data_IF_123935552889
#
_entry.id   IF_123935552889
#
_cell.length_a   1.000
_cell.length_b   1.000
_cell.length_c   1.000
_cell.angle_alpha   90.00
_cell.angle_beta   90.00
_cell.angle_gamma   90.00
#
_symmetry.space_group_name_H-M   'P 1'
#
loop_
_entity.id
_entity.type
_entity.pdbx_description
1 polymer ?
#
# COMPACT_ATOMS: atom_id res chain seq x y z
N UNK A 1 -7.69 37.29 25.70
CA UNK A 1 -7.76 36.35 26.86
C UNK A 1 -6.85 35.10 26.09
N UNK A 2 -5.52 35.18 26.18
CA UNK A 2 -5.38 33.72 25.81
C UNK A 2 -4.97 32.61 26.82
N UNK A 3 -5.65 31.56 26.64
CA UNK A 3 -5.80 30.59 27.72
C UNK A 3 -5.29 29.22 27.11
N UNK A 4 -4.45 28.89 27.29
CA UNK A 4 -3.49 27.62 27.36
C UNK A 4 -3.57 27.23 28.73
N UNK A 5 -3.83 25.50 28.75
CA UNK A 5 -3.51 24.45 29.60
C UNK A 5 -2.02 24.14 30.01
N UNK A 6 -1.58 24.56 31.00
CA UNK A 6 -0.13 24.18 31.11
C UNK A 6 0.62 25.60 31.36
N UNK A 7 -0.05 26.42 31.43
CA UNK A 7 0.86 27.83 31.56
C UNK A 7 0.46 28.38 32.89
N UNK A 8 1.73 28.58 34.24
CA UNK A 8 1.46 29.32 35.21
C UNK A 8 1.58 30.57 35.20
N UNK A 9 1.02 31.62 35.04
CA UNK A 9 1.59 33.27 35.14
C UNK A 9 1.55 33.47 36.37
N UNK A 10 2.48 33.99 36.88
CA UNK A 10 3.09 34.99 38.12
C UNK A 10 3.42 36.17 37.80
N UNK A 11 2.73 37.06 38.49
CA UNK A 11 2.47 38.48 38.44
C UNK A 11 2.90 38.93 39.71
N UNK A 12 4.34 39.11 40.02
CA UNK A 12 4.77 39.83 40.95
C UNK A 12 5.09 41.44 41.06
N UNK A 13 4.89 42.34 42.03
CA UNK A 13 4.94 44.11 42.02
C UNK A 13 5.82 43.60 43.52
N UNK A 14 7.52 43.87 43.26
CA UNK A 14 8.18 43.88 44.33
C UNK A 14 9.15 44.68 44.75
N UNK A 15 8.99 45.92 45.49
CA UNK A 15 10.29 47.07 45.27
C UNK A 15 9.67 48.26 44.36
N UNK A 16 9.87 49.19 45.10
CA UNK A 16 10.43 50.99 44.03
C UNK A 16 11.49 50.65 43.37
N UNK A 17 11.62 50.99 41.95
CA UNK A 17 12.54 51.67 41.16
C UNK A 17 12.96 50.88 39.96
N UNK A 18 12.16 50.29 39.27
CA UNK A 18 12.50 49.42 38.18
C UNK A 18 10.97 48.86 37.50
N UNK A 19 10.59 49.44 36.32
CA UNK A 19 9.34 49.36 35.47
C UNK A 19 9.77 48.46 34.48
N UNK A 20 9.85 46.86 34.77
CA UNK A 20 10.05 46.00 33.61
C UNK A 20 8.97 45.10 33.95
N UNK A 21 7.87 44.51 32.83
CA UNK A 21 6.97 43.06 33.26
C UNK A 21 8.31 41.70 32.80
N UNK A 22 8.05 41.12 33.78
CA UNK A 22 9.07 39.92 33.79
C UNK A 22 7.52 38.51 33.53
N UNK A 23 7.90 38.06 32.33
CA UNK A 23 7.09 37.17 31.82
C UNK A 23 7.81 35.95 31.83
N UNK A 24 7.96 34.65 33.12
CA UNK A 24 8.07 33.82 33.58
C UNK A 24 7.48 32.42 33.35
N UNK A 25 7.64 31.85 31.96
CA UNK A 25 7.23 30.58 31.39
C UNK A 25 8.10 29.47 32.15
N UNK A 26 6.89 28.67 33.18
CA UNK A 26 7.87 27.38 33.31
C UNK A 26 6.93 26.58 32.78
N UNK A 27 7.98 25.11 31.58
CA UNK A 27 7.64 24.53 31.20
C UNK A 27 6.86 23.32 31.93
N UNK A 28 5.50 22.56 31.42
CA UNK A 28 6.00 21.17 31.55
C UNK A 28 7.41 21.17 30.19
N UNK A 29 8.22 20.25 30.45
CA UNK A 29 9.37 20.50 29.23
C UNK A 29 8.46 18.97 28.70
N UNK A 30 7.86 19.31 27.94
CA UNK A 30 7.32 18.00 26.81
C UNK A 30 8.75 17.73 25.44
N UNK A 31 9.06 16.13 25.72
CA UNK A 31 10.60 16.96 24.80
C UNK A 31 9.76 16.69 23.90
N UNK A 32 8.87 16.35 23.14
CA UNK A 32 7.99 15.94 22.04
C UNK A 32 6.53 17.01 21.88
N UNK A 33 6.23 17.82 21.30
CA UNK A 33 4.74 18.75 21.17
C UNK A 33 4.37 18.13 20.12
N UNK A 34 3.12 17.79 20.82
CA UNK A 34 1.94 17.75 19.30
C UNK A 34 1.82 19.21 18.74
N UNK A 35 1.86 19.57 17.53
CA UNK A 35 1.45 20.29 16.97
C UNK A 35 0.33 20.00 15.51
N UNK A 36 -0.63 20.99 15.85
CA UNK A 36 -1.44 21.13 15.04
C UNK A 36 -1.58 22.17 13.98
N UNK A 37 -1.77 22.45 12.46
CA UNK A 37 -1.35 23.23 11.70
C UNK A 37 -2.59 23.25 10.82
N UNK A 38 -3.84 24.81 10.73
CA UNK A 38 -4.35 24.94 9.97
C UNK A 38 -3.26 25.93 8.90
N UNK A 39 -3.82 25.94 7.58
CA UNK A 39 -3.84 26.67 6.44
C UNK A 39 -4.40 26.39 5.26
N UNK A 40 -4.01 27.10 4.13
CA UNK A 40 -4.65 26.86 3.18
C UNK A 40 -4.50 25.69 2.20
N UNK A 41 -3.54 24.97 2.52
CA UNK A 41 -3.33 23.61 2.06
C UNK A 41 -4.21 22.29 2.83
N UNK A 42 -4.49 22.82 3.99
CA UNK A 42 -5.46 21.90 4.86
C UNK A 42 -5.30 22.16 5.91
N UNK A 43 -5.26 20.75 6.85
CA UNK A 43 -5.23 20.45 8.67
C UNK A 43 -3.95 19.02 8.18
N UNK A 44 -3.06 19.50 9.40
CA UNK A 44 -2.03 18.25 9.46
C UNK A 44 -1.96 18.55 11.33
N UNK A 45 -1.84 17.34 11.48
CA UNK A 45 -1.77 16.78 13.37
C UNK A 45 -0.46 16.17 12.94
N UNK A 46 0.82 16.11 13.79
CA UNK A 46 2.06 16.25 13.16
C UNK A 46 2.75 15.95 15.12
N UNK A 47 2.85 14.75 15.03
CA UNK A 47 4.42 14.24 16.42
C UNK A 47 5.22 13.99 15.83
N UNK A 48 6.26 15.18 16.11
CA UNK A 48 7.45 14.95 15.77
C UNK A 48 7.98 14.61 14.52
N UNK A 49 7.06 14.40 13.74
CA UNK A 49 7.56 13.59 12.23
C UNK A 49 7.26 11.63 12.40
N UNK A 50 7.25 11.43 14.07
CA UNK A 50 6.91 10.15 14.00
C UNK A 50 5.77 9.78 13.78
N UNK A 51 4.59 10.53 13.76
CA UNK A 51 3.39 10.04 13.56
C UNK A 51 2.51 11.10 12.96
N UNK A 52 2.01 11.56 11.57
CA UNK A 52 1.17 12.71 11.19
C UNK A 52 -0.27 12.27 10.64
N UNK A 53 -0.69 12.34 10.73
CA UNK A 53 -2.07 12.97 9.93
C UNK A 53 -1.93 14.44 8.84
N UNK A 54 -2.54 14.27 7.70
CA UNK A 54 -2.79 14.82 6.75
C UNK A 54 -4.03 14.98 6.01
N UNK A 55 -4.85 15.66 6.22
CA UNK A 55 -6.21 16.37 5.05
C UNK A 55 -6.01 17.10 4.43
N UNK A 56 -5.94 17.41 3.32
CA UNK A 56 -5.66 18.14 2.25
C UNK A 56 -7.06 17.79 1.08
N UNK A 57 -6.61 19.15 -0.12
CA UNK A 57 -7.82 19.22 -0.92
C UNK A 57 -7.86 17.81 -1.66
N UNK A 58 -6.56 17.36 -1.41
CA UNK A 58 -5.86 16.08 -2.94
C UNK A 58 -6.15 14.64 -2.30
N UNK A 59 -5.66 15.16 -0.93
CA UNK A 59 -5.48 13.53 0.21
C UNK A 59 -5.68 13.51 1.29
N UNK A 60 -6.22 12.32 2.24
CA UNK A 60 -5.77 12.30 3.65
C UNK A 60 -4.77 11.24 3.88
N UNK A 61 -3.72 11.26 3.96
CA UNK A 61 -2.60 10.63 4.60
C UNK A 61 -2.33 10.63 5.98
N UNK A 62 -2.15 9.74 6.54
CA UNK A 62 -1.89 9.09 7.77
C UNK A 62 -0.45 8.26 7.66
N UNK A 63 0.59 8.77 8.56
CA UNK A 63 2.15 8.12 8.56
C UNK A 63 2.06 7.70 10.02
N UNK A 64 2.78 6.44 10.19
CA UNK A 64 3.30 5.95 11.67
C UNK A 64 5.12 5.38 11.27
N UNK A 65 6.11 6.40 11.42
CA UNK A 65 7.19 6.35 11.05
C UNK A 65 6.91 6.74 9.63
N UNK A 66 8.74 6.07 9.14
CA UNK A 66 8.63 6.41 7.69
C UNK A 66 8.42 5.39 6.94
N UNK A 67 8.04 4.32 7.44
CA UNK A 67 7.02 3.14 6.30
C UNK A 67 5.89 3.09 6.23
N UNK A 68 5.46 3.05 7.32
CA UNK A 68 3.67 3.01 7.36
C UNK A 68 3.41 3.85 6.87
N UNK A 69 2.55 3.93 6.16
CA UNK A 69 1.49 5.16 5.27
C UNK A 69 0.43 4.54 4.85
N UNK A 70 -0.68 5.13 5.27
CA UNK A 70 -2.22 5.14 4.72
C UNK A 70 -2.45 6.12 3.62
N UNK A 71 -2.91 6.14 2.71
CA UNK A 71 -3.00 7.20 1.25
C UNK A 71 -4.65 7.07 0.61
N UNK A 72 -5.25 8.21 0.78
CA UNK A 72 -6.81 7.90 0.10
C UNK A 72 -6.46 9.49 -0.54
N UNK A 73 -6.97 9.08 -1.98
CA UNK A 73 -7.23 10.24 -3.30
C UNK A 73 -8.47 9.60 -4.03
N UNK A 74 -8.60 10.96 -4.62
CA UNK A 74 -9.85 10.48 -5.70
C UNK A 74 -9.59 9.52 -6.59
N UNK A 75 -8.64 9.04 -7.12
CA UNK A 75 -8.64 7.74 -7.79
C UNK A 75 -8.47 6.37 -7.05
N UNK A 76 -7.55 6.41 -5.83
CA UNK A 76 -6.89 5.54 -4.75
C UNK A 76 -7.06 5.42 -3.79
N UNK A 77 -7.09 4.06 -2.94
CA UNK A 77 -6.99 3.82 -1.87
C UNK A 77 -5.20 2.89 -1.63
N UNK A 78 -4.41 3.45 -0.77
CA UNK A 78 -3.34 3.09 -0.98
C UNK A 78 -2.99 2.73 0.68
N UNK A 79 -2.42 1.39 0.92
CA UNK A 79 -1.40 1.16 2.03
C UNK A 79 -0.07 0.43 1.43
N UNK A 80 1.15 1.24 2.63
CA UNK A 80 2.06 0.83 2.24
C UNK A 80 3.01 0.44 4.14
N UNK A 81 3.65 -0.40 3.81
CA UNK A 81 4.60 -1.06 4.90
C UNK A 81 5.69 -1.61 4.15
N UNK A 82 6.61 -1.31 4.34
CA UNK A 82 8.48 -1.57 3.89
C UNK A 82 8.34 -2.55 2.43
N UNK A 83 7.87 -3.53 2.95
CA UNK A 83 8.18 -4.78 1.51
C UNK A 83 6.83 -4.56 1.13
N UNK A 84 5.37 -4.44 1.76
CA UNK A 84 4.06 -4.54 1.78
C UNK A 84 3.14 -3.60 1.27
N UNK A 85 2.29 -3.67 0.21
CA UNK A 85 1.85 -2.54 -0.45
C UNK A 85 0.23 -3.11 -0.80
N UNK A 86 -0.91 -2.61 -0.38
CA UNK A 86 -2.18 -2.74 -1.03
C UNK A 86 -2.82 -1.64 -1.63
N UNK A 87 -3.24 -1.67 -2.86
CA UNK A 87 -3.62 -0.28 -3.61
C UNK A 87 -5.51 -0.78 -3.93
N UNK A 88 -6.13 0.04 -3.75
CA UNK A 88 -7.24 -0.13 -4.57
C UNK A 88 -7.16 1.12 -5.82
N UNK A 89 -7.70 0.92 -6.79
CA UNK A 89 -7.95 1.87 -7.60
C UNK A 89 -8.93 1.57 -8.92
N UNK A 90 -9.78 2.20 -9.53
CA UNK A 90 -10.42 1.76 -10.58
C UNK A 90 -10.38 0.79 -11.29
N UNK A 91 -9.61 0.70 -12.07
CA UNK A 91 -9.00 -0.80 -12.38
C UNK A 91 -9.30 -1.97 -11.94
N UNK A 92 -7.92 -2.20 -10.71
CA UNK A 92 -7.82 -3.16 -9.72
C UNK A 92 -7.89 -3.33 -7.95
N UNK A 93 -7.43 -4.10 -7.70
CA UNK A 93 -7.42 -4.60 -6.59
C UNK A 93 -6.37 -5.25 -6.42
N UNK A 94 -4.65 -4.94 -5.90
CA UNK A 94 -3.32 -5.48 -5.89
C UNK A 94 -3.64 -6.07 -4.83
N UNK A 95 -2.50 -6.50 -3.85
CA UNK A 95 -1.79 -6.95 -3.46
C UNK A 95 -0.55 -7.52 -3.08
N UNK A 96 0.74 -6.55 -2.60
CA UNK A 96 2.32 -6.83 -2.84
C UNK A 96 3.04 -7.15 -1.87
N UNK A 97 3.67 -7.79 -1.92
CA UNK A 97 4.74 -8.30 -0.86
C UNK A 97 5.77 -8.61 -1.26
N UNK A 98 7.17 -7.40 -1.55
CA UNK A 98 8.42 -7.66 -2.20
C UNK A 98 7.89 -8.31 -3.68
N UNK A 99 8.52 -9.46 -4.10
CA UNK A 99 8.45 -9.85 -5.26
C UNK A 99 6.80 -10.86 -5.25
N UNK A 100 6.07 -11.18 -4.84
CA UNK A 100 5.01 -11.51 -4.81
C UNK A 100 3.50 -10.70 -5.02
N UNK A 101 2.97 -10.97 -5.69
CA UNK A 101 1.33 -10.06 -6.25
C UNK A 101 0.75 -10.74 -6.23
N UNK A 102 -0.77 -10.34 -6.20
CA UNK A 102 -2.39 -10.74 -6.13
C UNK A 102 -2.61 -9.50 -6.48
N UNK A 103 -3.50 -9.81 -7.99
CA UNK A 103 -4.60 -8.76 -8.58
C UNK A 103 -5.70 -9.17 -9.15
N UNK A 104 -6.68 -8.17 -8.59
CA UNK A 104 -7.71 -8.84 -9.23
C UNK A 104 -7.83 -7.22 -9.82
N UNK A 105 -8.26 -7.90 -11.77
CA UNK A 105 -8.43 -6.94 -12.37
C UNK A 105 -9.83 -7.00 -13.22
N UNK A 106 -10.43 -6.87 -13.84
CA UNK A 106 -11.79 -6.40 -14.58
C UNK A 106 -11.92 -7.59 -15.27
N UNK A 107 -10.74 -8.36 -15.92
CA UNK A 107 -10.43 -9.56 -16.53
C UNK A 107 -9.98 -10.58 -16.34
N UNK A 108 -9.62 -10.26 -15.02
CA UNK A 108 -8.65 -11.54 -14.50
C UNK A 108 -8.44 -11.67 -12.97
N UNK A 109 -8.30 -12.52 -12.12
CA UNK A 109 -7.39 -12.90 -11.15
C UNK A 109 -6.20 -13.35 -11.58
N UNK A 110 -4.71 -12.56 -10.55
CA UNK A 110 -3.44 -13.39 -11.07
C UNK A 110 -3.10 -13.26 -9.71
N UNK A 111 -1.93 -14.28 -10.03
CA UNK A 111 -1.28 -14.17 -8.37
C UNK A 111 0.45 -14.63 -9.22
N UNK A 112 1.11 -13.84 -9.00
CA UNK A 112 2.55 -13.74 -9.49
C UNK A 112 3.59 -14.19 -8.09
N UNK A 113 4.90 -14.70 -8.64
CA UNK A 113 6.07 -14.96 -7.51
C UNK A 113 6.77 -15.08 -8.68
N UNK A 114 8.21 -14.53 -8.68
CA UNK A 114 9.83 -14.31 -9.31
C UNK A 114 8.94 -14.28 -10.55
N UNK A 115 9.16 -15.85 -11.42
CA UNK A 115 8.51 -16.49 -12.40
C UNK A 115 7.46 -17.18 -12.99
N UNK A 116 6.92 -17.30 -11.68
CA UNK A 116 5.44 -18.24 -11.49
C UNK A 116 4.35 -16.98 -11.25
N UNK A 117 3.46 -17.65 -12.15
CA UNK A 117 2.42 -16.87 -12.69
C UNK A 117 0.95 -18.10 -12.53
N UNK A 118 0.05 -17.59 -11.93
CA UNK A 118 -1.30 -18.02 -11.74
C UNK A 118 -2.63 -17.03 -12.10
N UNK A 119 -3.14 -17.51 -13.54
CA UNK A 119 -4.28 -16.61 -13.50
C UNK A 119 -5.75 -17.38 -14.68
N UNK A 120 -6.78 -16.82 -13.78
CA UNK A 120 -7.63 -16.97 -13.54
C UNK A 120 -8.98 -15.82 -14.54
N UNK A 121 -9.42 -16.19 -15.64
CA UNK A 121 -10.00 -15.23 -16.19
C UNK A 121 -11.13 -15.85 -17.09
N UNK A 122 -12.01 -14.82 -17.97
CA UNK A 122 -12.74 -15.60 -18.43
C UNK A 122 -12.78 -16.17 -19.92
N UNK A 123 -11.46 -16.78 -20.12
CA UNK A 123 -10.53 -17.61 -20.90
C UNK A 123 -10.28 -18.99 -20.18
N UNK A 124 -10.24 -19.24 -19.03
CA UNK A 124 -10.17 -20.08 -18.60
C UNK A 124 -8.90 -19.85 -17.30
N UNK A 125 -8.12 -20.90 -17.08
CA UNK A 125 -7.27 -21.20 -16.06
C UNK A 125 -5.98 -21.35 -16.69
N UNK A 126 -4.97 -20.23 -15.97
CA UNK A 126 -3.29 -20.54 -16.22
C UNK A 126 -2.34 -20.59 -15.53
N UNK A 127 -1.43 -21.32 -15.38
CA UNK A 127 -0.37 -21.96 -14.82
C UNK A 127 0.68 -21.83 -15.31
N UNK A 128 1.55 -20.98 -14.79
CA UNK A 128 3.00 -21.19 -15.60
C UNK A 128 4.27 -20.79 -14.52
N UNK A 129 5.13 -21.38 -14.98
CA UNK A 129 6.66 -20.92 -14.39
C UNK A 129 7.86 -20.30 -15.18
N UNK A 130 7.65 -20.56 -16.54
CA UNK A 130 8.13 -20.00 -17.67
C UNK A 130 7.49 -20.81 -18.77
N UNK A 131 7.35 -19.90 -19.78
CA UNK A 131 6.93 -19.92 -21.09
C UNK A 131 7.12 -21.31 -22.11
N UNK A 132 7.93 -22.26 -21.41
CA UNK A 132 8.12 -23.46 -21.59
C UNK A 132 7.85 -24.20 -20.46
N UNK A 133 7.19 -23.84 -19.79
CA UNK A 133 6.49 -24.72 -18.57
C UNK A 133 4.99 -24.07 -17.74
N UNK A 134 3.96 -24.79 -18.91
CA UNK A 134 2.17 -24.07 -18.88
C UNK A 134 1.62 -24.87 -18.58
N UNK A 135 0.49 -24.44 -17.65
CA UNK A 135 -0.37 -25.47 -17.39
C UNK A 135 -1.85 -24.75 -17.99
N UNK A 136 -2.55 -24.92 -19.18
CA UNK A 136 -3.63 -23.69 -19.45
C UNK A 136 -4.81 -25.09 -19.76
N UNK A 137 -6.08 -24.21 -18.85
CA UNK A 137 -7.03 -24.81 -19.23
C UNK A 137 -8.42 -24.08 -19.48
N UNK A 138 -8.72 -24.18 -20.85
CA UNK A 138 -10.16 -23.34 -21.73
C UNK A 138 -10.85 -24.35 -21.85
N UNK A 139 -12.14 -23.45 -22.32
CA UNK A 139 -13.36 -23.92 -22.75
C UNK A 139 -13.66 -25.58 -23.57
N UNK A 140 -11.85 -25.27 -24.55
CA UNK A 140 -11.88 -26.47 -25.15
C UNK A 140 -11.14 -27.32 -25.37
N UNK A 141 -10.06 -27.16 -23.95
CA UNK A 141 -8.97 -28.16 -24.26
C UNK A 141 -8.16 -27.83 -23.00
N UNK A 142 -7.48 -28.89 -22.11
CA UNK A 142 -6.69 -29.08 -21.31
C UNK A 142 -5.50 -29.21 -21.91
N UNK A 143 -4.24 -28.25 -21.66
CA UNK A 143 -2.96 -28.24 -22.26
C UNK A 143 -1.95 -27.76 -21.12
N UNK A 144 -0.98 -29.32 -21.20
CA UNK A 144 0.26 -29.17 -20.53
C UNK A 144 1.35 -29.17 -21.19
N UNK A 145 2.18 -28.04 -21.10
CA UNK A 145 3.58 -27.74 -21.75
C UNK A 145 4.90 -27.77 -20.95
N UNK A 146 6.10 -28.86 -21.36
CA UNK A 146 7.45 -28.89 -20.69
C UNK A 146 8.20 -28.71 -21.97
N UNK A 147 8.77 -27.44 -21.94
CA UNK A 147 9.94 -27.39 -23.44
C UNK A 147 8.90 -27.86 -24.43
N UNK A 148 9.88 -28.65 -25.54
CA UNK A 148 9.25 -28.98 -26.67
C UNK A 148 8.27 -30.17 -26.47
N UNK A 149 7.85 -31.11 -25.14
CA UNK A 149 6.81 -32.24 -24.78
C UNK A 149 5.71 -31.03 -24.03
N UNK A 150 4.71 -32.08 -24.67
CA UNK A 150 2.99 -31.69 -24.51
C UNK A 150 2.06 -32.69 -24.55
N UNK A 151 0.89 -32.33 -23.28
CA UNK A 151 -0.30 -33.16 -23.82
C UNK A 151 -1.21 -32.16 -23.60
N UNK A 152 -2.07 -32.54 -24.87
CA UNK A 152 -3.42 -31.87 -25.06
C UNK A 152 -4.47 -33.21 -24.78
N UNK A 153 -5.48 -32.15 -23.76
CA UNK A 153 -6.83 -33.26 -24.41
C UNK A 153 -7.81 -32.58 -24.36
N UNK A 154 -8.37 -32.73 -25.69
CA UNK A 154 -9.97 -31.88 -26.65
C UNK A 154 -10.97 -32.40 -27.20
N UNK A 155 -12.07 -32.71 -26.58
CA UNK A 155 -13.01 -33.16 -26.95
C UNK A 155 -12.81 -34.56 -26.50
N UNK A 156 -12.81 -35.72 -27.36
CA UNK A 156 -12.33 -37.07 -27.19
C UNK A 156 -10.76 -37.88 -27.62
N UNK A 157 -10.45 -37.16 -28.15
CA UNK A 157 -9.04 -36.90 -27.78
C UNK A 157 -8.16 -36.82 -27.16
N UNK A 158 -6.91 -37.31 -27.40
CA UNK A 158 -5.24 -36.94 -26.28
C UNK A 158 -4.21 -36.98 -27.36
N UNK A 159 -4.00 -36.11 -27.39
CA UNK A 159 -2.65 -35.36 -28.42
C UNK A 159 -1.37 -35.59 -27.51
N UNK A 160 -0.47 -36.45 -27.41
CA UNK A 160 1.11 -36.67 -26.74
C UNK A 160 2.42 -36.37 -27.45
N UNK A 161 2.99 -35.20 -26.89
CA UNK A 161 4.08 -35.26 -27.76
C UNK A 161 5.53 -35.36 -26.68
N UNK A 162 6.48 -36.53 -26.42
CA UNK A 162 7.50 -36.25 -25.82
C UNK A 162 8.54 -35.88 -26.40
N UNK A 163 8.66 -34.72 -27.05
CA UNK A 163 9.40 -33.62 -27.21
C UNK A 163 10.24 -33.97 -28.82
N UNK A 164 10.39 -35.18 -29.02
CA UNK A 164 11.21 -35.66 -30.13
C UNK A 164 10.46 -37.08 -30.81
N UNK A 165 8.93 -37.24 -30.15
CA UNK A 165 8.49 -38.24 -31.06
C UNK A 165 6.93 -37.84 -30.79
N UNK A 166 6.29 -37.63 -31.61
CA UNK A 166 4.75 -37.43 -31.37
C UNK A 166 4.08 -38.67 -31.58
N UNK A 167 3.46 -39.25 -30.00
CA UNK A 167 2.14 -40.21 -30.30
C UNK A 167 0.69 -39.89 -30.29
N UNK A 168 -0.04 -39.88 -31.47
CA UNK A 168 -1.49 -39.73 -31.19
C UNK A 168 -2.02 -41.04 -30.79
#
# INVERSE_FOLDING_TARGET
>A
MFKTQGVTISVSSLSKGKKYLLLEVAKPVVDKPLKVLFDEKGIEINNNNKTTAKLTEKAIELKNGKDSVVTITEESIKLAEKQVEVELNKDKIRLKKSKSIAELTESAFNLEKDKSKVQLSDSGVKISKTTSAVVEITSSAINLKKGSASVELSGNKVNMNKGSHQTM
#
